data_IF_569499280649
#
_entry.id   IF_569499280649
#
_cell.length_a   1.000
_cell.length_b   1.000
_cell.length_c   1.000
_cell.angle_alpha   90.00
_cell.angle_beta   90.00
_cell.angle_gamma   90.00
#
_symmetry.space_group_name_H-M   'P 1'
#
loop_
_entity.id
_entity.type
_entity.pdbx_description
1 polymer ?
#
# COMPACT_ATOMS: atom_id res chain seq x y z
N UNK A 1 20.44 -1.17 0.41
CA UNK A 1 19.36 -2.08 0.26
C UNK A 1 17.95 -1.74 -0.51
N UNK A 2 17.78 -2.58 -1.15
CA UNK A 2 16.52 -2.37 -2.21
C UNK A 2 15.28 -3.31 -1.71
N UNK A 3 14.58 -2.92 -1.93
CA UNK A 3 12.83 -3.21 -1.46
C UNK A 3 11.87 -3.49 -2.34
N UNK A 4 11.52 -4.31 -2.39
CA UNK A 4 10.35 -4.41 -3.18
C UNK A 4 8.93 -4.13 -2.84
N UNK A 5 7.86 -3.84 -3.64
CA UNK A 5 6.83 -3.24 -3.38
C UNK A 5 6.06 -4.03 -2.27
N UNK A 6 6.28 -5.08 -1.84
CA UNK A 6 5.56 -5.60 -0.70
C UNK A 6 6.51 -5.39 -0.11
N UNK A 7 7.63 -5.26 0.43
CA UNK A 7 8.68 -5.42 1.79
C UNK A 7 8.71 -4.00 1.86
N UNK A 8 8.80 -2.88 1.32
CA UNK A 8 8.42 -1.27 1.53
C UNK A 8 7.86 -1.24 2.60
N UNK A 9 6.43 -1.66 2.74
CA UNK A 9 5.52 -1.97 3.65
C UNK A 9 6.01 -2.37 5.26
N UNK A 10 6.91 -3.24 5.00
CA UNK A 10 7.55 -4.02 6.46
C UNK A 10 8.30 -3.43 6.98
N UNK A 11 9.16 -2.72 5.77
CA UNK A 11 10.37 -1.71 6.13
C UNK A 11 11.22 -1.47 7.82
N UNK A 12 10.61 -2.00 8.83
CA UNK A 12 11.08 -2.15 10.23
C UNK A 12 11.84 -3.17 10.42
N UNK A 13 11.03 -4.50 9.85
CA UNK A 13 12.07 -5.74 9.79
C UNK A 13 13.29 -5.41 9.19
N UNK A 14 12.93 -4.70 8.24
CA UNK A 14 14.70 -4.85 7.32
C UNK A 14 15.66 -3.52 8.10
N UNK A 15 15.53 -2.92 9.19
CA UNK A 15 16.13 -2.14 9.45
C UNK A 15 17.66 -2.13 9.77
N UNK A 16 17.23 -3.64 10.73
CA UNK A 16 18.47 -3.99 11.04
C UNK A 16 19.85 -4.45 10.38
N UNK A 17 19.60 -4.63 8.75
CA UNK A 17 20.37 -4.84 7.92
C UNK A 17 21.11 -3.63 7.25
N UNK A 18 20.21 -2.48 7.41
CA UNK A 18 21.35 -0.96 7.27
C UNK A 18 22.48 -1.05 7.71
N UNK A 19 22.60 -1.43 8.95
CA UNK A 19 23.69 -1.76 9.81
C UNK A 19 24.91 -2.55 9.00
N UNK A 20 24.75 -3.47 8.29
CA UNK A 20 25.82 -4.30 7.50
C UNK A 20 25.85 -3.77 6.11
N UNK A 21 27.13 -3.60 6.36
CA UNK A 21 28.00 -2.53 4.82
C UNK A 21 27.80 -3.53 3.61
N UNK A 22 27.00 -4.44 3.51
CA UNK A 22 26.49 -5.41 2.27
C UNK A 22 25.48 -4.50 1.52
N UNK A 23 25.82 -4.91 -0.07
CA UNK A 23 24.51 -4.40 -0.71
C UNK A 23 23.52 -5.40 -0.43
N UNK A 24 22.25 -5.30 -0.33
CA UNK A 24 21.45 -6.60 0.28
C UNK A 24 19.94 -5.81 -0.55
N UNK A 25 19.25 -6.69 -1.43
CA UNK A 25 18.31 -6.41 -2.24
C UNK A 25 17.05 -7.27 -1.81
N UNK A 26 16.22 -7.23 -1.42
CA UNK A 26 14.54 -7.73 -1.02
C UNK A 26 13.63 -7.63 -1.76
N UNK A 27 13.45 -8.52 -2.77
CA UNK A 27 12.65 -8.30 -3.10
C UNK A 27 11.91 -9.45 -3.65
N UNK A 28 10.29 -9.78 -3.56
CA UNK A 28 9.23 -11.02 -3.70
C UNK A 28 8.91 -11.07 -5.52
N UNK A 29 8.16 -12.31 -5.77
CA UNK A 29 7.35 -11.78 -7.41
C UNK A 29 6.14 -11.48 -6.64
N UNK A 30 5.95 -10.25 -6.92
CA UNK A 30 4.93 -9.19 -7.10
C UNK A 30 3.67 -10.41 -7.57
N UNK A 31 3.61 -10.74 -8.26
CA UNK A 31 2.41 -11.97 -9.14
C UNK A 31 1.99 -12.95 -8.06
N UNK A 32 3.01 -13.20 -7.04
CA UNK A 32 2.57 -14.33 -6.04
C UNK A 32 2.05 -13.60 -5.36
N UNK A 33 1.83 -11.88 -4.89
CA UNK A 33 0.99 -11.89 -3.89
C UNK A 33 -0.27 -11.36 -3.78
N UNK A 34 -0.96 -12.11 -2.93
CA UNK A 34 -2.37 -12.16 -2.96
C UNK A 34 -3.42 -11.30 -2.24
N UNK A 35 -2.25 -10.27 -1.23
CA UNK A 35 -2.75 -9.64 -0.23
C UNK A 35 -2.49 -8.20 -0.46
N UNK A 36 -3.50 -7.01 -0.03
CA UNK A 36 -2.39 -5.96 0.38
C UNK A 36 -2.01 -5.34 1.17
N UNK A 37 -1.06 -5.00 1.68
CA UNK A 37 -0.35 -4.75 2.92
C UNK A 37 -0.81 -3.76 3.90
N UNK A 38 -1.52 -4.21 4.87
CA UNK A 38 -2.50 -3.47 5.84
C UNK A 38 -1.75 -2.27 6.38
N UNK A 39 -1.50 -1.24 5.72
CA UNK A 39 -0.75 0.32 6.40
C UNK A 39 -1.93 0.91 6.50
N UNK A 40 -2.00 2.01 7.53
CA UNK A 40 -2.87 3.14 7.45
C UNK A 40 -2.12 3.79 8.09
N UNK A 41 -2.68 5.14 7.47
CA UNK A 41 -1.92 6.93 7.72
C UNK A 41 -2.74 7.76 8.99
N UNK A 42 -2.83 7.41 10.32
CA UNK A 42 -2.97 7.79 11.43
C UNK A 42 -3.90 9.01 10.85
N UNK A 43 -3.26 10.13 9.56
CA UNK A 43 -3.93 11.30 10.06
C UNK A 43 -3.04 12.01 9.06
N UNK A 44 -3.75 13.67 8.85
CA UNK A 44 -3.17 14.25 7.94
C UNK A 44 -3.02 15.68 8.45
N UNK A 45 -2.10 16.24 8.55
CA UNK A 45 -1.88 17.08 10.14
C UNK A 45 -2.82 18.84 9.00
N UNK A 46 -3.24 19.56 9.45
CA UNK A 46 -4.30 20.50 8.90
C UNK A 46 -5.00 20.30 7.54
N UNK A 47 -5.67 19.11 7.46
CA UNK A 47 -6.03 18.54 6.30
C UNK A 47 -7.77 18.13 6.24
N UNK A 48 -8.58 18.77 5.75
CA UNK A 48 -9.81 18.51 5.45
C UNK A 48 -10.39 16.85 4.80
N UNK A 49 -9.22 16.41 4.20
CA UNK A 49 -9.59 15.61 3.32
C UNK A 49 -8.81 14.77 3.32
N UNK A 50 -8.57 13.03 3.76
CA UNK A 50 -8.08 11.81 4.04
C UNK A 50 -8.04 10.93 3.01
N UNK A 51 -7.11 10.71 2.35
CA UNK A 51 -6.94 9.65 1.87
C UNK A 51 -7.18 8.02 2.18
N UNK A 52 -7.48 7.05 1.71
CA UNK A 52 -7.75 5.63 2.15
C UNK A 52 -7.68 4.91 0.65
N UNK A 53 -6.05 3.97 1.10
CA UNK A 53 -6.27 3.31 -0.25
C UNK A 53 -7.04 1.99 0.32
N UNK A 54 -7.98 1.89 -1.31
CA UNK A 54 -8.71 0.37 -1.03
C UNK A 54 -8.48 -0.82 -1.94
N UNK A 55 -6.91 -0.14 -2.39
CA UNK A 55 -7.12 -1.64 -4.02
C UNK A 55 -5.74 -1.22 -4.72
N UNK A 56 -4.94 -2.04 -4.98
CA UNK A 56 -3.59 -1.70 -5.49
C UNK A 56 -3.66 -3.05 -6.94
N UNK A 57 -2.63 -3.21 -7.41
CA UNK A 57 -2.33 -3.83 -8.58
C UNK A 57 -3.19 -3.68 -9.66
N UNK A 58 -3.07 -4.51 -10.87
CA UNK A 58 -3.99 -4.35 -11.80
C UNK A 58 -4.18 -5.73 -12.77
N UNK A 59 -5.11 -5.73 -13.00
CA UNK A 59 -5.47 -7.71 -13.79
C UNK A 59 -5.24 -7.12 -15.28
N UNK A 60 -5.44 -6.11 -15.80
CA UNK A 60 -5.24 -5.64 -17.39
C UNK A 60 -3.69 -5.69 -17.51
N UNK A 61 -3.48 -5.89 -18.97
CA UNK A 61 -2.52 -6.33 -19.41
C UNK A 61 -2.22 -5.08 -21.07
N UNK A 62 -2.15 -3.87 -20.75
CA UNK A 62 -1.98 -3.14 -21.59
C UNK A 62 -0.64 -3.00 -21.91
N UNK A 63 0.03 -3.01 -23.34
CA UNK A 63 1.06 -3.18 -23.98
C UNK A 63 1.57 -1.79 -23.45
N UNK A 64 1.17 -0.70 -22.77
CA UNK A 64 2.58 0.68 -23.03
C UNK A 64 2.35 0.46 -21.42
N UNK A 65 1.76 -0.30 -19.91
CA UNK A 65 1.54 -0.38 -18.92
C UNK A 65 2.70 -1.21 -18.21
N UNK A 66 3.15 -0.83 -17.34
CA UNK A 66 4.29 -0.99 -16.37
C UNK A 66 3.87 -1.78 -14.91
N UNK A 67 2.38 -0.96 -14.37
CA UNK A 67 1.68 -1.26 -13.25
C UNK A 67 1.54 -2.91 -13.31
N UNK A 68 0.90 -3.68 -13.59
CA UNK A 68 1.14 -5.03 -13.19
C UNK A 68 2.09 -5.74 -13.06
N UNK A 69 3.31 -5.21 -13.69
CA UNK A 69 4.61 -5.91 -13.36
C UNK A 69 5.55 -5.26 -12.29
N UNK A 70 4.87 -4.19 -11.39
CA UNK A 70 5.32 -3.39 -10.81
C UNK A 70 4.37 -4.02 -9.22
N UNK A 71 3.29 -3.21 -9.67
CA UNK A 71 2.37 -3.79 -8.34
C UNK A 71 1.43 -5.31 -8.54
N UNK A 72 1.75 -6.03 -9.40
CA UNK A 72 0.97 -7.64 -9.08
C UNK A 72 -0.51 -7.23 -9.80
N UNK A 73 -1.41 -8.32 -9.24
CA UNK A 73 -2.51 -8.36 -9.73
C UNK A 73 -3.68 -7.65 -8.49
N UNK A 74 -4.59 -7.47 -9.36
CA UNK A 74 -5.67 -6.40 -8.37
C UNK A 74 -5.95 -7.05 -7.05
N UNK A 75 -5.74 -6.34 -5.88
CA UNK A 75 -5.96 -6.71 -5.11
C UNK A 75 -6.54 -5.92 -4.18
N UNK A 76 -7.88 -6.25 -3.60
CA UNK A 76 -8.55 -5.43 -2.78
C UNK A 76 -8.30 -5.34 -1.08
N UNK A 77 -8.50 -3.93 -0.56
CA UNK A 77 -8.30 -4.38 0.96
C UNK A 77 -9.77 -4.38 1.54
N UNK A 78 -9.73 -5.83 2.63
CA UNK A 78 -11.53 -6.50 3.06
C UNK A 78 -12.00 -5.08 3.80
N UNK A 79 -13.84 -5.53 3.30
CA UNK A 79 -14.31 -4.32 3.73
C UNK A 79 -14.53 -3.83 4.92
N UNK A 80 -14.48 -4.87 5.92
CA UNK A 80 -14.41 -4.66 7.47
C UNK A 80 -13.19 -3.73 7.62
N UNK A 81 -12.19 -3.95 7.51
CA UNK A 81 -10.86 -2.69 7.18
C UNK A 81 -10.95 -1.52 7.16
N UNK A 82 -11.29 -1.06 5.55
CA UNK A 82 -11.87 -0.06 5.03
C UNK A 82 -12.93 0.58 6.24
N UNK A 83 -13.75 -0.08 6.44
CA UNK A 83 -15.28 0.75 7.64
C UNK A 83 -14.16 1.25 8.95
N UNK A 84 -13.24 0.22 9.29
CA UNK A 84 -12.60 1.03 10.58
C UNK A 84 -11.85 1.56 10.36
N UNK A 85 -11.04 2.05 9.06
CA UNK A 85 -9.90 3.02 8.85
C UNK A 85 -11.08 4.47 8.64
N UNK A 86 -12.29 4.49 7.98
CA UNK A 86 -13.06 5.35 7.47
C UNK A 86 -13.40 5.72 8.86
N UNK A 87 -14.13 5.38 9.98
CA UNK A 87 -14.53 5.65 11.24
C UNK A 87 -13.47 5.81 11.85
N UNK A 88 -12.01 5.89 11.90
CA UNK A 88 -11.28 6.44 12.78
C UNK A 88 -10.76 7.71 12.18
N UNK A 89 -11.04 8.14 11.07
CA UNK A 89 -10.50 9.46 10.47
C UNK A 89 -11.55 9.99 10.76
N UNK A 90 -13.00 9.71 10.82
CA UNK A 90 -14.45 10.62 10.93
C UNK A 90 -14.21 10.94 12.24
N UNK A 91 -13.96 10.12 13.14
CA UNK A 91 -13.83 10.87 14.87
C UNK A 91 -12.16 11.34 14.91
N UNK A 92 -11.65 11.40 14.37
CA UNK A 92 -10.57 12.71 13.74
C UNK A 92 -10.82 14.24 13.44
N UNK A 93 -12.11 14.19 13.05
CA UNK A 93 -12.55 15.10 12.44
C UNK A 93 -12.28 15.95 10.84
N UNK A 94 -12.32 14.74 10.16
CA UNK A 94 -11.73 15.05 8.78
C UNK A 94 -13.37 14.53 8.55
N UNK A 95 -13.47 15.53 7.52
CA UNK A 95 -15.01 16.07 6.67
C UNK A 95 -15.06 15.09 5.13
N UNK A 96 -13.65 14.85 4.57
CA UNK A 96 -13.59 14.67 3.17
C UNK A 96 -12.74 13.02 3.63
N UNK A 97 -13.18 12.03 2.91
CA UNK A 97 -12.39 10.41 2.32
C UNK A 97 -12.67 10.08 1.20
N UNK A 98 -11.20 10.48 0.51
CA UNK A 98 -11.08 9.71 -0.85
C UNK A 98 -10.54 8.37 -0.31
N UNK A 99 -11.40 7.91 -1.63
CA UNK A 99 -10.91 6.40 -1.25
C UNK A 99 -9.94 6.42 -2.95
N UNK A 100 -9.05 5.37 -2.66
CA UNK A 100 -7.92 5.40 -4.02
C UNK A 100 -7.62 3.88 -3.96
N UNK A 101 -7.54 3.88 -5.62
CA UNK A 101 -6.44 2.47 -6.16
C UNK A 101 -6.27 2.82 -7.22
N UNK A 102 -5.46 1.51 -8.11
CA UNK A 102 -5.66 1.53 -9.39
C UNK A 102 -6.06 1.39 -10.43
N UNK A 103 -7.33 0.35 -10.00
CA UNK A 103 -8.39 0.21 -11.03
C UNK A 103 -9.92 -0.70 -10.56
N UNK A 104 -10.30 0.48 -9.97
CA UNK A 104 -11.43 0.24 -8.84
C UNK A 104 -12.68 0.11 -9.93
#
# INVERSE_FOLDING_TARGET
MILGNEEKFKFKKYLNLLNNNSPEIVVNDIMSVKETANHFIKGFDKKARAFVQIQTGCDHRCTFCIIPYGRGNSRSVPLGLIYQRVKKLVSKGYKEVVLTGVDI
#
